data_IF_756564801699
#
_entry.id   IF_756564801699
#
_cell.length_a   1.000
_cell.length_b   1.000
_cell.length_c   1.000
_cell.angle_alpha   90.00
_cell.angle_beta   90.00
_cell.angle_gamma   90.00
#
_symmetry.space_group_name_H-M   'P 1'
#
loop_
_entity.id
_entity.type
_entity.pdbx_description
1 polymer ?
#
# COMPACT_ATOMS: atom_id res chain seq x y z
N UNK A 1 21.84 -47.42 -25.20
CA UNK A 1 22.27 -45.99 -24.48
C UNK A 1 21.38 -44.82 -23.79
N UNK A 2 20.05 -45.67 -23.54
CA UNK A 2 19.01 -44.83 -22.51
C UNK A 2 18.51 -45.29 -21.14
N UNK A 3 19.73 -45.93 -20.82
CA UNK A 3 19.27 -45.94 -19.47
C UNK A 3 20.13 -45.22 -17.92
N UNK A 4 20.82 -44.41 -19.01
CA UNK A 4 21.87 -44.31 -17.60
C UNK A 4 21.28 -42.37 -17.20
N UNK A 5 20.22 -41.94 -18.07
CA UNK A 5 19.77 -40.67 -18.00
C UNK A 5 18.14 -40.82 -16.72
N UNK A 6 17.74 -41.87 -16.71
CA UNK A 6 16.59 -42.51 -15.64
C UNK A 6 17.31 -42.45 -14.50
N UNK A 7 18.66 -42.68 -14.39
CA UNK A 7 18.84 -42.49 -12.92
C UNK A 7 19.07 -41.66 -12.21
N UNK A 8 19.79 -40.89 -13.11
CA UNK A 8 19.75 -38.77 -12.66
C UNK A 8 18.99 -38.21 -12.05
N UNK A 9 17.67 -39.15 -12.19
CA UNK A 9 16.98 -38.07 -11.80
C UNK A 9 15.92 -38.24 -10.25
N UNK A 10 16.52 -39.50 -9.99
CA UNK A 10 16.06 -40.47 -8.89
C UNK A 10 16.75 -39.97 -8.14
N UNK A 11 18.48 -39.41 -8.14
CA UNK A 11 18.94 -39.05 -6.67
C UNK A 11 18.58 -37.82 -6.01
N UNK A 12 17.75 -36.53 -6.54
CA UNK A 12 17.33 -35.21 -5.96
C UNK A 12 15.86 -35.17 -5.78
N UNK A 13 15.42 -36.01 -5.42
CA UNK A 13 14.04 -36.49 -4.15
C UNK A 13 15.08 -36.88 -2.89
N UNK A 14 15.26 -35.41 -2.37
CA UNK A 14 15.79 -35.62 -0.38
C UNK A 14 14.24 -36.18 -0.26
N UNK A 15 13.82 -37.26 0.29
CA UNK A 15 12.62 -38.00 1.26
C UNK A 15 12.73 -36.76 2.01
N UNK A 16 11.48 -36.04 2.12
CA UNK A 16 10.97 -34.65 2.79
C UNK A 16 10.03 -35.22 4.23
N UNK A 17 10.69 -37.05 4.01
CA UNK A 17 9.55 -38.03 4.69
C UNK A 17 10.43 -37.67 6.14
N UNK A 18 11.32 -36.87 6.63
CA UNK A 18 12.18 -36.65 8.01
C UNK A 18 11.65 -35.78 8.37
N UNK A 19 10.21 -36.56 8.79
CA UNK A 19 9.51 -35.23 9.96
C UNK A 19 10.50 -35.28 11.05
N UNK A 20 10.79 -33.84 10.84
CA UNK A 20 11.44 -33.11 12.21
C UNK A 20 10.72 -32.90 13.45
N UNK A 21 10.85 -33.60 14.45
CA UNK A 21 10.26 -34.10 15.62
C UNK A 21 9.59 -32.30 15.61
N UNK A 22 8.31 -31.99 15.89
CA UNK A 22 7.46 -30.62 15.86
C UNK A 22 7.22 -29.82 15.15
N UNK A 23 7.39 -30.48 13.48
CA UNK A 23 7.16 -29.47 12.45
C UNK A 23 5.65 -30.13 12.08
N UNK A 24 4.63 -29.20 12.54
CA UNK A 24 3.25 -30.20 11.79
C UNK A 24 3.45 -30.40 9.80
N UNK A 25 3.82 -31.50 9.52
CA UNK A 25 3.54 -31.80 8.37
C UNK A 25 2.31 -31.28 7.67
N UNK A 26 2.29 -30.43 6.40
CA UNK A 26 1.80 -29.45 5.65
C UNK A 26 0.76 -30.65 4.91
N UNK A 27 -0.16 -31.64 5.13
CA UNK A 27 -1.21 -31.74 4.13
C UNK A 27 -1.80 -30.80 2.86
N UNK A 28 -0.92 -30.75 1.49
CA UNK A 28 -1.65 -30.56 0.09
C UNK A 28 -2.54 -31.28 0.06
N UNK A 29 -4.33 -30.87 -0.65
CA UNK A 29 -4.83 -31.43 -1.38
C UNK A 29 -4.52 -31.96 -2.29
N UNK A 30 -5.05 -33.01 -3.11
CA UNK A 30 -4.85 -33.41 -4.41
C UNK A 30 -5.06 -32.45 -5.25
N UNK A 31 -6.07 -31.46 -5.38
CA UNK A 31 -6.58 -30.72 -6.30
C UNK A 31 -5.08 -29.41 -6.35
N UNK A 32 -4.52 -29.32 -5.29
CA UNK A 32 -3.58 -28.24 -5.61
C UNK A 32 -2.20 -28.86 -5.76
N UNK A 33 -1.86 -30.38 -5.60
CA UNK A 33 -0.69 -30.79 -5.98
C UNK A 33 -1.21 -31.07 -7.63
N UNK A 34 -2.71 -31.16 -8.33
CA UNK A 34 -2.63 -31.38 -9.68
C UNK A 34 -2.50 -29.51 -10.37
N UNK A 35 -2.32 -28.45 -9.81
CA UNK A 35 -1.60 -27.17 -10.54
C UNK A 35 -0.57 -27.45 -10.52
N UNK A 36 0.29 -27.87 -9.70
CA UNK A 36 2.22 -27.87 -9.29
C UNK A 36 2.48 -28.86 -10.76
N UNK A 37 1.83 -29.76 -10.89
CA UNK A 37 2.18 -30.68 -11.92
C UNK A 37 1.76 -30.28 -13.20
N UNK A 38 1.06 -29.00 -13.50
CA UNK A 38 0.39 -28.53 -15.09
C UNK A 38 1.10 -27.56 -14.86
N UNK A 39 1.91 -27.72 -16.37
CA UNK A 39 2.73 -26.39 -17.12
C UNK A 39 1.50 -25.33 -17.54
N UNK A 40 1.75 -24.21 -16.74
CA UNK A 40 1.16 -22.94 -17.41
C UNK A 40 2.24 -21.60 -18.26
N UNK A 41 1.33 -21.08 -19.28
CA UNK A 41 1.63 -20.04 -19.78
C UNK A 41 1.66 -18.41 -19.28
N UNK A 42 2.36 -17.90 -19.96
CA UNK A 42 2.63 -15.97 -19.29
C UNK A 42 1.27 -15.88 -19.53
N UNK A 43 0.65 -16.13 -20.15
CA UNK A 43 -0.83 -15.63 -20.87
C UNK A 43 -1.97 -15.52 -19.64
N UNK A 44 -1.50 -16.75 -18.70
CA UNK A 44 -2.78 -17.61 -18.15
C UNK A 44 -2.76 -16.61 -16.55
N UNK A 45 -1.68 -15.93 -16.36
CA UNK A 45 -0.75 -14.72 -15.37
C UNK A 45 -1.52 -13.38 -15.92
N UNK A 46 -1.92 -12.89 -17.11
CA UNK A 46 -1.86 -11.68 -17.57
C UNK A 46 -3.69 -11.47 -17.80
N UNK A 47 -3.89 -10.56 -17.84
CA UNK A 47 -5.66 -9.85 -18.24
C UNK A 47 -5.22 -9.66 -19.51
N UNK A 48 -6.58 -10.08 -20.24
CA UNK A 48 -6.55 -9.93 -21.85
C UNK A 48 -7.58 -8.96 -22.12
N UNK A 49 -7.67 -8.41 -23.23
CA UNK A 49 -8.31 -7.17 -23.33
C UNK A 49 -9.00 -8.43 -24.85
N UNK A 50 -10.44 -8.00 -24.91
CA UNK A 50 -11.48 -8.45 -25.33
C UNK A 50 -12.76 -7.30 -25.93
N UNK A 51 -12.46 -7.26 -27.35
CA UNK A 51 -13.65 -6.70 -27.73
C UNK A 51 -15.25 -7.64 -28.07
N UNK A 52 -16.28 -7.35 -27.81
CA UNK A 52 -17.60 -7.92 -28.03
C UNK A 52 -18.22 -7.21 -28.85
N UNK A 53 -18.41 -7.51 -30.51
CA UNK A 53 -18.46 -6.86 -31.30
C UNK A 53 -20.12 -6.57 -32.11
N UNK A 54 -21.18 -7.66 -30.75
CA UNK A 54 -22.01 -7.79 -30.78
C UNK A 54 -23.22 -6.85 -29.72
N UNK A 55 -22.73 -6.41 -28.89
CA UNK A 55 -22.59 -5.60 -28.43
C UNK A 55 -21.70 -3.95 -28.00
N UNK A 56 -20.52 -3.60 -28.39
CA UNK A 56 -20.30 -2.41 -28.82
C UNK A 56 -19.44 -2.09 -27.64
N UNK A 57 -19.05 -3.46 -26.48
CA UNK A 57 -18.51 -3.23 -25.13
C UNK A 57 -17.65 -3.89 -25.00
N UNK A 58 -15.74 -3.34 -25.15
CA UNK A 58 -14.49 -3.23 -24.85
C UNK A 58 -14.49 -3.66 -23.30
N UNK A 59 -13.96 -4.82 -22.95
CA UNK A 59 -13.56 -4.83 -21.57
C UNK A 59 -12.20 -5.58 -21.27
N UNK A 60 -11.68 -5.57 -19.90
CA UNK A 60 -10.71 -6.57 -19.64
C UNK A 60 -10.95 -7.56 -19.15
N UNK A 61 -10.44 -8.56 -19.73
CA UNK A 61 -10.97 -10.35 -18.50
C UNK A 61 -9.68 -10.45 -17.76
N UNK A 62 -10.16 -11.02 -16.53
CA UNK A 62 -8.91 -11.02 -15.64
C UNK A 62 -8.67 -12.35 -16.29
N UNK A 63 -7.53 -12.67 -15.40
CA UNK A 63 -6.21 -13.64 -15.91
C UNK A 63 -7.18 -14.91 -14.94
N UNK A 64 -6.76 -16.24 -15.71
CA UNK A 64 -7.40 -17.72 -15.61
C UNK A 64 -6.73 -17.88 -14.55
N UNK A 65 -5.81 -17.18 -13.82
CA UNK A 65 -5.18 -17.82 -12.33
C UNK A 65 -5.26 -16.59 -11.69
N UNK A 66 -5.80 -16.16 -10.69
CA UNK A 66 -6.12 -15.34 -9.42
C UNK A 66 -4.88 -15.07 -8.81
N UNK A 67 -4.63 -14.42 -8.41
CA UNK A 67 -3.40 -13.86 -7.34
C UNK A 67 -3.33 -14.32 -6.17
N UNK A 68 -4.31 -15.27 -5.72
CA UNK A 68 -4.74 -15.80 -4.47
C UNK A 68 -4.11 -17.25 -5.54
N UNK A 69 -4.53 -17.97 -6.23
CA UNK A 69 -3.87 -18.86 -6.24
C UNK A 69 -2.84 -19.07 -6.88
N UNK A 70 -2.18 -18.26 -7.31
CA UNK A 70 -0.65 -18.04 -7.82
C UNK A 70 -0.28 -17.68 -7.02
N UNK A 71 -0.23 -17.27 -5.40
CA UNK A 71 0.52 -17.15 -3.75
C UNK A 71 0.15 -18.40 -3.58
N UNK A 72 -0.67 -19.55 -3.65
CA UNK A 72 -1.04 -20.50 -2.70
C UNK A 72 -0.12 -21.73 -3.65
N UNK A 73 -0.10 -21.67 -4.90
CA UNK A 73 0.87 -22.26 -5.58
C UNK A 73 2.17 -21.55 -5.08
N UNK A 74 2.69 -20.66 -5.54
CA UNK A 74 4.43 -20.48 -4.34
C UNK A 74 4.52 -21.23 -3.74
N UNK A 75 3.40 -20.71 -2.61
CA UNK A 75 4.10 -21.40 -1.02
C UNK A 75 3.80 -23.31 -1.12
N UNK A 76 3.35 -23.54 -1.92
CA UNK A 76 3.41 -25.33 -2.11
C UNK A 76 4.44 -25.67 -3.01
N UNK A 77 4.88 -24.66 -3.93
CA UNK A 77 6.47 -24.65 -4.71
C UNK A 77 7.26 -25.05 -3.45
N UNK A 78 7.53 -24.46 -2.91
CA UNK A 78 8.60 -23.48 -1.62
C UNK A 78 8.37 -24.73 -0.51
N UNK A 79 7.12 -25.48 0.05
CA UNK A 79 6.58 -26.83 0.73
C UNK A 79 7.73 -27.79 -0.14
N UNK A 80 8.04 -27.89 -1.16
CA UNK A 80 7.99 -29.08 -1.80
C UNK A 80 9.09 -29.10 -2.65
N UNK A 81 9.76 -28.01 -2.38
CA UNK A 81 11.61 -27.91 -2.91
C UNK A 81 11.16 -27.86 -4.60
N UNK A 82 10.14 -27.72 -5.07
CA UNK A 82 10.29 -27.29 -6.79
C UNK A 82 10.45 -26.02 -6.83
N UNK A 83 10.98 -25.55 -7.90
CA UNK A 83 11.34 -24.44 -8.58
C UNK A 83 10.15 -23.68 -9.19
N UNK A 84 9.36 -23.00 -8.80
CA UNK A 84 8.52 -22.09 -9.67
C UNK A 84 8.63 -21.34 -10.89
N UNK A 85 9.50 -21.21 -10.89
CA UNK A 85 9.81 -21.23 -12.97
C UNK A 85 10.17 -22.19 -13.29
N UNK A 86 10.14 -23.39 -13.22
CA UNK A 86 9.97 -24.86 -13.65
C UNK A 86 8.65 -25.22 -14.09
N UNK A 87 7.23 -24.71 -13.65
CA UNK A 87 6.24 -24.53 -13.85
C UNK A 87 5.59 -23.59 -14.91
N UNK A 88 6.50 -22.33 -15.08
CA UNK A 88 6.00 -21.70 -16.09
C UNK A 88 5.39 -20.31 -14.51
N UNK A 89 5.63 -19.92 -14.06
CA UNK A 89 5.02 -19.32 -12.69
C UNK A 89 5.95 -17.97 -13.07
N UNK A 90 5.40 -16.56 -13.10
CA UNK A 90 6.18 -15.72 -13.31
C UNK A 90 6.79 -15.42 -11.94
N UNK A 91 7.74 -14.78 -12.02
CA UNK A 91 8.84 -14.33 -11.24
C UNK A 91 7.96 -13.15 -9.86
N UNK A 92 8.48 -13.49 -8.68
CA UNK A 92 7.51 -12.42 -7.55
C UNK A 92 8.41 -11.10 -7.43
N UNK A 93 7.35 -10.33 -7.73
CA UNK A 93 7.65 -8.82 -7.13
C UNK A 93 8.66 -8.34 -6.26
N UNK A 94 9.64 -7.57 -6.21
CA UNK A 94 10.64 -7.27 -5.57
C UNK A 94 9.73 -6.33 -4.48
N UNK A 95 9.97 -6.55 -3.41
CA UNK A 95 9.44 -5.70 -2.34
C UNK A 95 9.78 -4.17 -2.18
N UNK A 96 9.05 -3.39 -2.40
CA UNK A 96 9.49 -2.14 -2.61
C UNK A 96 9.61 -1.44 -0.90
N UNK A 97 10.56 -0.42 -0.57
CA UNK A 97 10.79 0.21 0.56
C UNK A 97 9.60 0.93 0.59
N UNK A 98 9.05 0.80 2.26
CA UNK A 98 7.77 0.92 2.54
C UNK A 98 7.12 2.62 2.71
N UNK A 99 8.00 3.20 3.01
CA UNK A 99 8.29 5.03 3.14
C UNK A 99 9.11 5.03 2.52
N UNK A 100 9.24 5.97 1.89
CA UNK A 100 10.69 7.29 1.28
C UNK A 100 10.16 8.76 1.54
N UNK A 101 9.07 8.76 1.49
CA UNK A 101 8.23 10.01 1.67
C UNK A 101 8.26 10.74 2.86
N UNK A 102 8.82 11.95 3.30
CA UNK A 102 8.61 12.41 4.68
C UNK A 102 7.23 12.74 4.61
N UNK A 103 6.83 12.76 6.33
CA UNK A 103 5.71 12.98 7.17
C UNK A 103 5.32 14.52 6.77
N UNK A 104 3.93 14.63 6.37
CA UNK A 104 3.33 15.62 6.27
C UNK A 104 3.58 16.72 6.82
N UNK A 105 3.50 16.48 8.48
CA UNK A 105 3.35 17.26 9.50
C UNK A 105 2.47 17.51 10.31
N UNK A 106 1.88 17.70 11.24
CA UNK A 106 0.63 17.89 11.72
C UNK A 106 0.17 19.35 11.41
N UNK A 107 -1.37 19.75 11.45
CA UNK A 107 -1.70 21.37 11.17
C UNK A 107 -1.17 22.14 11.93
N UNK A 108 -1.00 22.20 13.22
CA UNK A 108 0.02 23.11 14.14
C UNK A 108 0.88 23.34 13.73
N UNK A 109 2.20 22.40 13.27
CA UNK A 109 2.75 22.57 12.83
C UNK A 109 3.21 22.86 11.51
N UNK A 110 2.17 22.83 10.25
CA UNK A 110 2.21 23.72 9.17
C UNK A 110 1.91 24.63 9.44
N UNK A 111 0.82 25.45 10.44
CA UNK A 111 0.31 26.43 10.56
C UNK A 111 0.72 27.31 11.95
N UNK A 112 2.05 27.21 11.90
CA UNK A 112 2.66 27.63 13.23
C UNK A 112 3.32 28.92 12.55
N UNK A 113 3.93 29.18 11.38
CA UNK A 113 4.52 30.34 11.00
C UNK A 113 3.99 31.29 10.80
N UNK A 114 2.64 31.45 9.95
CA UNK A 114 1.40 31.76 10.14
C UNK A 114 0.95 32.50 11.09
N UNK A 115 1.04 31.58 12.04
CA UNK A 115 0.37 31.80 13.38
C UNK A 115 1.43 33.22 14.28
N UNK A 116 2.54 32.77 14.07
CA UNK A 116 3.59 33.74 14.73
C UNK A 116 3.59 35.19 14.25
N UNK A 117 3.83 34.97 12.56
CA UNK A 117 3.50 36.13 11.81
C UNK A 117 2.18 37.33 11.81
N UNK A 118 1.19 36.30 12.42
CA UNK A 118 -0.21 37.02 12.43
C UNK A 118 0.02 37.78 14.13
N UNK A 119 0.58 36.68 15.05
CA UNK A 119 0.97 37.72 16.53
C UNK A 119 2.26 38.74 16.64
N UNK A 120 2.86 38.88 15.41
CA UNK A 120 4.38 39.92 15.26
C UNK A 120 3.13 41.03 14.73
N UNK A 121 2.38 41.07 14.05
CA UNK A 121 1.70 42.33 13.37
C UNK A 121 0.72 42.70 14.52
N UNK A 122 0.05 41.67 15.51
CA UNK A 122 -0.59 42.38 16.26
C UNK A 122 -0.05 43.04 17.48
N UNK A 123 1.09 42.62 17.91
CA UNK A 123 1.87 43.54 18.89
C UNK A 123 2.21 44.90 17.95
N UNK A 124 2.79 44.71 16.54
CA UNK A 124 3.14 45.91 16.11
C UNK A 124 2.09 46.80 16.11
N UNK A 125 1.34 46.48 15.93
CA UNK A 125 -0.46 47.36 15.36
C UNK A 125 -1.29 47.70 16.79
N UNK A 126 -0.33 46.81 18.03
CA UNK A 126 -1.09 47.29 19.27
C UNK A 126 -0.99 48.49 20.18
N UNK A 127 -0.26 49.43 20.20
CA UNK A 127 0.06 51.01 20.22
C UNK A 127 -0.85 51.64 19.61
N UNK A 128 -1.15 51.82 18.73
CA UNK A 128 -2.14 52.72 17.71
C UNK A 128 -3.61 51.95 17.88
N UNK A 129 -3.81 50.37 18.26
CA UNK A 129 -4.97 50.54 18.60
C UNK A 129 -5.71 50.91 20.19
N UNK A 130 -4.55 50.80 21.03
CA UNK A 130 -4.56 51.32 22.51
C UNK A 130 -4.51 52.86 22.67
N UNK A 131 -3.98 53.59 21.39
CA UNK A 131 -4.43 55.01 21.37
C UNK A 131 -6.21 55.20 20.89
N UNK A 132 -6.41 54.49 19.58
CA UNK A 132 -7.62 54.65 19.38
C UNK A 132 -8.65 54.38 20.38
N UNK A 133 -8.82 52.89 21.16
CA UNK A 133 -9.51 52.98 22.40
C UNK A 133 -9.74 54.43 22.95
N UNK A 134 -8.33 54.41 23.61
CA UNK A 134 -8.51 55.68 24.66
C UNK A 134 -9.04 56.98 24.27
N UNK A 135 -9.06 57.52 22.88
CA UNK A 135 -9.49 58.20 22.24
C UNK A 135 -10.85 58.57 21.91
N UNK A 136 -11.38 57.12 21.98
CA UNK A 136 -13.36 56.64 21.78
C UNK A 136 -13.66 56.51 23.12
N UNK A 137 -13.23 56.26 24.48
CA UNK A 137 -13.47 56.47 25.57
C UNK A 137 -13.50 58.38 26.04
N UNK A 138 -12.80 58.77 25.61
CA UNK A 138 -13.05 60.34 26.15
C UNK A 138 -14.07 60.87 24.97
N UNK A 139 -14.01 60.65 24.30
CA UNK A 139 -15.82 60.62 23.49
C UNK A 139 -16.84 59.98 23.90
N UNK A 140 -16.91 59.35 24.19
CA UNK A 140 -17.66 58.68 24.68
C UNK A 140 -18.53 59.47 25.84
N UNK A 141 -17.00 59.46 26.95
CA UNK A 141 -17.16 59.94 27.92
C UNK A 141 -17.58 62.39 28.20
N UNK A 142 -17.20 62.27 26.94
CA UNK A 142 -17.69 63.93 26.52
C UNK A 142 -18.83 64.12 25.90
N UNK A 143 -19.61 63.27 25.54
CA UNK A 143 -21.02 62.68 24.80
C UNK A 143 -21.87 62.80 26.47
N UNK A 144 -21.74 62.03 27.33
CA UNK A 144 -22.15 61.54 28.12
C UNK A 144 -22.37 62.43 29.47
N UNK A 145 -21.49 63.82 29.00
CA UNK A 145 -20.93 64.88 29.71
C UNK A 145 -23.28 65.33 29.59
N UNK A 146 -23.70 65.80 31.10
CA UNK A 146 -24.95 66.45 30.63
C UNK A 146 -24.48 67.64 30.00
N UNK A 147 -25.78 68.60 29.79
CA UNK A 147 -25.40 69.72 28.80
C UNK A 147 -25.62 70.99 29.97
N UNK A 148 -26.22 70.58 30.74
CA UNK A 148 -26.53 72.07 31.94
C UNK A 148 -25.72 72.15 32.96
N UNK A 149 -24.78 73.41 33.95
CA UNK A 149 -23.61 73.55 34.10
C UNK A 149 -24.53 72.77 35.86
N UNK A 150 -25.22 71.69 36.31
CA UNK A 150 -25.21 71.30 37.87
C UNK A 150 -25.23 70.19 38.06
#
# INVERSE_FOLDING_TARGET
>A
MTRIISEAIKGVIKDHSVAIKGTATKYISPQKLNHIKKQYKLSDFKPTFKYINLWGKARWRAPNVSRRKLADMRKNCEYLGVDPASIGLPPKPEKKPPRSKPRKGAKYERNAPERKAKIAKALEEMPQTIAAWRLEKLKEKEKNKPSLPF
#
